data_IF_760437464788
#
_entry.id   IF_760437464788
#
_cell.length_a   1.000
_cell.length_b   1.000
_cell.length_c   1.000
_cell.angle_alpha   90.00
_cell.angle_beta   90.00
_cell.angle_gamma   90.00
#
_symmetry.space_group_name_H-M   'P 1'
#
loop_
_entity.id
_entity.type
_entity.pdbx_description
1 polymer ?
#
# COMPACT_ATOMS: atom_id res chain seq x y z
N UNK A 1 -0.81 -22.81 1.72
CA UNK A 1 -1.86 -21.79 1.08
C UNK A 1 -1.26 -21.00 0.45
N UNK A 2 -0.70 -20.89 -0.95
CA UNK A 2 -0.33 -20.26 -1.75
C UNK A 2 -1.28 -19.10 -2.03
N UNK A 3 -0.72 -17.90 -1.71
CA UNK A 3 -1.67 -16.54 -2.34
C UNK A 3 -3.26 -16.66 -1.89
N UNK A 4 -3.26 -16.48 -0.42
CA UNK A 4 -4.58 -15.75 0.43
C UNK A 4 -4.47 -14.48 0.36
N UNK A 5 -3.95 -13.75 -0.95
CA UNK A 5 -3.99 -12.58 -0.88
C UNK A 5 -4.51 -12.26 -2.49
N UNK A 6 -5.91 -11.49 -2.28
CA UNK A 6 -6.54 -11.46 -3.52
C UNK A 6 -5.99 -10.17 -4.01
N UNK A 7 -5.98 -9.28 -4.79
CA UNK A 7 -5.95 -8.18 -5.46
C UNK A 7 -6.41 -7.18 -4.49
N UNK A 8 -5.55 -6.13 -4.08
CA UNK A 8 -6.34 -4.83 -3.57
C UNK A 8 -5.98 -3.40 -3.88
N UNK A 9 -6.28 -2.78 -3.43
CA UNK A 9 -6.05 -1.35 -3.58
C UNK A 9 -5.49 -0.79 -2.51
N UNK A 10 -4.50 -0.34 -2.27
CA UNK A 10 -3.67 0.08 -0.93
C UNK A 10 -3.74 1.40 -1.42
N UNK A 11 -4.58 2.11 -0.47
CA UNK A 11 -4.44 3.84 -0.51
C UNK A 11 -2.77 3.83 0.32
N UNK A 12 -1.98 4.53 -0.13
CA UNK A 12 -0.71 5.08 0.43
C UNK A 12 -0.38 6.20 0.52
N UNK A 13 -1.98 7.11 0.55
CA UNK A 13 -2.02 8.81 0.47
C UNK A 13 -1.33 9.74 1.69
N UNK A 14 -1.19 8.89 2.81
CA UNK A 14 -0.92 9.13 3.62
C UNK A 14 0.79 8.95 4.27
N UNK A 15 1.24 8.92 3.05
CA UNK A 15 2.60 8.59 3.18
C UNK A 15 3.06 6.99 3.49
N UNK A 16 2.42 6.18 4.22
CA UNK A 16 2.26 4.48 4.60
C UNK A 16 1.23 3.89 4.72
N UNK A 17 1.09 2.59 4.10
CA UNK A 17 -0.08 1.89 4.40
C UNK A 17 0.40 0.41 4.06
N UNK A 18 -0.35 -0.67 4.87
CA UNK A 18 -0.27 -1.76 5.03
C UNK A 18 -1.24 -2.96 4.43
N UNK A 19 -0.73 -3.27 3.73
CA UNK A 19 -1.40 -4.87 3.16
C UNK A 19 -2.81 -5.67 4.16
N UNK A 20 -3.77 -5.61 4.30
CA UNK A 20 -4.51 -6.15 5.41
C UNK A 20 -4.58 -7.59 5.43
N UNK A 21 -3.77 -8.57 4.05
CA UNK A 21 -4.22 -9.87 4.26
C UNK A 21 -2.60 -10.60 4.40
N UNK A 22 -1.66 -9.83 4.22
CA UNK A 22 -0.33 -10.53 4.09
C UNK A 22 0.87 -9.23 5.38
N UNK A 23 0.15 -8.13 6.04
CA UNK A 23 1.24 -7.39 6.66
C UNK A 23 2.02 -6.70 5.72
N UNK A 24 2.37 -6.90 4.34
CA UNK A 24 3.90 -5.67 3.91
C UNK A 24 3.09 -4.17 3.75
N UNK A 25 4.28 -3.84 4.26
CA UNK A 25 4.16 -2.19 4.04
C UNK A 25 4.50 -1.42 3.25
N UNK A 26 3.69 -0.54 2.79
CA UNK A 26 3.85 0.13 1.55
C UNK A 26 4.19 1.67 1.92
N UNK A 27 5.33 1.99 1.90
CA UNK A 27 5.45 3.30 2.20
C UNK A 27 6.38 4.57 0.49
N UNK A 28 5.41 5.61 0.57
CA UNK A 28 6.00 6.30 -0.73
C UNK A 28 7.46 6.54 -0.25
N UNK A 29 8.44 6.70 -1.93
CA UNK A 29 9.30 7.00 -1.51
C UNK A 29 9.70 8.86 -0.76
N UNK A 30 10.63 9.13 -0.09
CA UNK A 30 10.89 10.48 0.40
C UNK A 30 11.18 11.45 -0.52
N UNK A 31 10.03 12.43 -0.45
CA UNK A 31 9.54 13.24 -1.87
C UNK A 31 8.68 13.50 -2.71
N UNK A 32 8.19 12.26 -2.42
CA UNK A 32 6.82 11.97 -3.51
C UNK A 32 5.40 11.80 -2.64
N UNK A 33 4.79 13.22 -3.21
CA UNK A 33 3.70 13.66 -2.92
C UNK A 33 2.73 12.76 -3.90
N UNK A 34 1.68 11.98 -3.52
CA UNK A 34 0.90 11.37 -4.51
C UNK A 34 -0.44 12.90 -4.69
N UNK A 35 -0.28 13.06 -5.78
CA UNK A 35 -1.02 13.96 -7.21
C UNK A 35 -2.55 13.22 -7.05
N UNK A 36 -3.16 13.55 -5.54
CA UNK A 36 -4.64 13.31 -5.96
C UNK A 36 -5.29 13.93 -7.01
N UNK A 37 -5.55 13.33 -7.93
CA UNK A 37 -6.13 14.17 -9.02
C UNK A 37 -7.84 14.71 -8.88
#
# INVERSE_FOLDING_TARGET
IWSSHPRVFIDVTHGEAACPYCGTRYRLAEGEVVHGH
#
